data_IF_554307437041
#
_entry.id   IF_554307437041
#
_cell.length_a   1.000
_cell.length_b   1.000
_cell.length_c   1.000
_cell.angle_alpha   90.00
_cell.angle_beta   90.00
_cell.angle_gamma   90.00
#
_symmetry.space_group_name_H-M   'P 1'
#
loop_
_entity.id
_entity.type
_entity.pdbx_description
1 polymer ?
#
# COMPACT_ATOMS: atom_id res chain seq x y z
N UNK A 1 -12.49 7.74 26.41
CA UNK A 1 -11.27 8.23 26.66
C UNK A 1 -10.63 8.07 25.34
N UNK A 2 -10.97 8.93 24.11
CA UNK A 2 -9.98 9.72 23.79
C UNK A 2 -8.52 9.50 23.09
N UNK A 3 -8.49 8.95 21.83
CA UNK A 3 -7.07 9.85 21.21
C UNK A 3 -6.56 8.61 20.54
N UNK A 4 -6.70 7.96 19.38
CA UNK A 4 -5.33 7.88 18.50
C UNK A 4 -5.55 8.49 17.36
N UNK A 5 -4.81 9.70 17.44
CA UNK A 5 -4.72 11.24 16.35
C UNK A 5 -4.54 10.37 15.25
N UNK A 6 -5.54 10.71 14.28
CA UNK A 6 -5.52 11.11 12.67
C UNK A 6 -4.32 12.02 12.71
N UNK A 7 -3.22 12.00 11.89
CA UNK A 7 -2.79 13.08 11.24
C UNK A 7 -1.68 12.31 10.67
N UNK A 8 -1.98 12.17 9.28
CA UNK A 8 -1.08 12.07 7.98
C UNK A 8 -1.55 13.42 6.90
N UNK A 9 -1.32 14.68 6.92
CA UNK A 9 -1.79 14.91 5.59
C UNK A 9 -0.12 15.56 5.41
N UNK A 10 0.09 14.69 4.35
CA UNK A 10 0.88 15.44 2.96
C UNK A 10 0.59 15.40 2.04
N UNK A 11 -0.49 16.69 1.66
CA UNK A 11 -0.61 16.86 0.03
C UNK A 11 0.94 17.63 -0.27
N UNK A 12 2.02 17.14 -0.66
CA UNK A 12 2.95 17.47 -1.72
C UNK A 12 2.91 17.01 -3.44
N UNK A 13 2.14 17.50 -4.21
CA UNK A 13 2.43 17.07 -5.36
C UNK A 13 3.83 17.62 -6.24
N UNK A 14 4.59 16.19 -6.12
CA UNK A 14 5.37 15.60 -7.41
C UNK A 14 5.43 14.75 -8.15
N UNK A 15 4.28 14.99 -9.09
CA UNK A 15 5.08 14.05 -10.28
C UNK A 15 5.95 14.69 -11.39
N UNK A 16 7.15 13.57 -10.88
CA UNK A 16 7.77 13.76 -12.08
C UNK A 16 9.02 12.95 -11.38
N UNK A 17 9.06 11.50 -11.90
CA UNK A 17 10.25 11.09 -12.57
C UNK A 17 10.44 9.71 -12.78
N UNK A 18 10.22 9.13 -13.95
CA UNK A 18 10.01 7.62 -13.43
C UNK A 18 11.27 6.81 -13.46
N UNK A 19 11.76 7.26 -12.81
CA UNK A 19 12.80 6.46 -11.42
C UNK A 19 12.11 5.07 -10.71
N UNK A 20 12.18 3.87 -10.94
CA UNK A 20 11.62 2.96 -9.95
C UNK A 20 12.46 3.30 -8.42
N UNK A 21 11.71 4.10 -7.86
CA UNK A 21 11.86 4.28 -6.47
C UNK A 21 12.12 2.63 -6.24
N UNK A 22 13.60 2.19 -6.12
CA UNK A 22 13.90 0.74 -5.52
C UNK A 22 12.90 1.13 -3.88
N UNK A 23 11.69 0.69 -3.81
CA UNK A 23 11.10 0.27 -3.08
C UNK A 23 12.11 -0.06 -1.83
N UNK A 24 12.51 0.10 -0.44
CA UNK A 24 12.74 -0.39 0.78
C UNK A 24 12.32 -2.12 0.61
N UNK A 25 13.88 -2.97 0.35
CA UNK A 25 13.10 -4.02 0.27
C UNK A 25 12.84 -4.70 2.04
N UNK A 26 11.83 -4.96 2.82
CA UNK A 26 11.56 -5.62 3.99
C UNK A 26 12.72 -6.39 4.44
N UNK A 27 13.02 -7.02 5.77
CA UNK A 27 13.99 -7.73 5.83
C UNK A 27 13.34 -9.46 5.57
N UNK A 28 14.56 -10.17 5.58
CA UNK A 28 14.35 -11.70 5.33
C UNK A 28 12.55 -12.21 6.13
N UNK A 29 12.16 -12.98 5.56
CA UNK A 29 10.50 -13.44 5.53
C UNK A 29 9.37 -12.90 5.43
N UNK A 30 9.98 -11.71 4.44
CA UNK A 30 8.49 -10.59 3.54
C UNK A 30 8.08 -11.20 2.40
N UNK A 31 7.08 -11.82 2.33
CA UNK A 31 6.46 -11.32 0.95
C UNK A 31 6.78 -10.38 -0.09
N UNK A 32 6.96 -10.59 -1.63
CA UNK A 32 7.93 -9.63 -2.25
C UNK A 32 6.64 -8.63 -2.32
N UNK A 33 7.36 -7.54 -2.80
CA UNK A 33 6.36 -6.22 -3.53
C UNK A 33 5.20 -6.53 -4.43
N UNK A 34 6.16 -7.23 -5.58
CA UNK A 34 4.78 -7.83 -6.41
C UNK A 34 3.60 -9.23 -5.93
N UNK A 35 4.54 -9.76 -4.91
CA UNK A 35 3.15 -10.40 -4.47
C UNK A 35 2.16 -9.86 -3.81
N UNK A 36 2.20 -8.81 -3.07
CA UNK A 36 1.51 -7.36 -2.93
C UNK A 36 0.62 -6.96 -3.37
N UNK A 37 1.29 -6.81 -4.60
CA UNK A 37 0.36 -5.60 -5.67
C UNK A 37 -0.73 -6.86 -5.92
N UNK A 38 -0.04 -7.90 -6.32
CA UNK A 38 -1.17 -9.47 -6.41
C UNK A 38 -2.63 -9.37 -5.97
N UNK A 39 -2.03 -9.58 -4.64
CA UNK A 39 -3.15 -9.62 -3.68
C UNK A 39 -4.08 -8.74 -3.55
N UNK A 40 -3.37 -7.33 -3.72
CA UNK A 40 -4.26 -6.42 -3.87
C UNK A 40 -5.06 -6.12 -5.19
N UNK A 41 -4.71 -6.76 -6.31
CA UNK A 41 -5.56 -6.97 -7.72
C UNK A 41 -6.39 -7.93 -7.50
N UNK A 42 -6.07 -9.25 -7.04
CA UNK A 42 -6.90 -10.15 -6.97
C UNK A 42 -7.50 -10.43 -5.54
N UNK A 43 -7.43 -9.88 -4.49
CA UNK A 43 -8.10 -10.35 -2.87
C UNK A 43 -8.48 -8.87 -3.03
N UNK A 44 -7.84 -7.73 -3.29
CA UNK A 44 -8.94 -6.35 -2.67
C UNK A 44 -9.56 -5.40 -3.72
N UNK A 45 -9.33 -6.05 -4.84
CA UNK A 45 -9.96 -5.72 -6.23
C UNK A 45 -10.05 -4.30 -7.00
N UNK A 46 -8.22 -3.99 -6.77
CA UNK A 46 -7.49 -3.00 -7.32
C UNK A 46 -7.11 -3.40 -8.96
N UNK A 47 -8.08 -1.96 -9.17
CA UNK A 47 -7.58 -2.71 -10.80
C UNK A 47 -6.54 -1.57 -11.53
N UNK A 48 -6.00 -0.73 -10.97
CA UNK A 48 -4.20 0.09 -11.14
C UNK A 48 -4.13 -0.28 -9.58
N UNK A 49 -2.49 0.18 -9.35
CA UNK A 49 -1.81 -0.28 -8.54
C UNK A 49 -0.58 1.36 -8.25
N UNK A 50 -0.37 2.57 -7.96
CA UNK A 50 -0.10 3.71 -8.03
C UNK A 50 1.24 3.77 -7.29
N UNK A 51 1.14 2.68 -6.14
CA UNK A 51 2.35 2.69 -5.04
C UNK A 51 2.42 1.35 -4.19
N UNK A 52 3.40 0.97 -3.97
CA UNK A 52 3.37 -0.27 -2.86
C UNK A 52 4.83 -0.44 -2.01
N UNK A 53 4.75 0.24 -0.82
CA UNK A 53 5.56 0.89 -0.08
C UNK A 53 6.04 0.01 1.19
N UNK A 54 6.94 -0.75 1.73
CA UNK A 54 7.10 -1.59 2.93
C UNK A 54 7.12 -0.34 3.89
N UNK A 55 5.91 -0.50 5.16
CA UNK A 55 6.05 0.33 6.03
C UNK A 55 6.75 -0.31 8.07
N UNK A 56 7.40 0.58 8.26
CA UNK A 56 8.00 0.06 9.64
C UNK A 56 7.38 -1.67 10.62
N UNK A 57 6.16 -1.17 10.32
CA UNK A 57 5.14 -1.44 11.33
C UNK A 57 4.51 -2.95 10.76
N UNK A 58 5.45 -3.45 9.67
CA UNK A 58 5.58 -5.36 9.35
C UNK A 58 4.20 -5.25 8.01
N UNK A 59 3.99 -4.34 7.39
CA UNK A 59 2.75 -4.32 6.22
C UNK A 59 3.69 -3.91 5.07
N UNK A 60 3.30 -3.89 3.62
CA UNK A 60 3.16 -3.65 2.89
C UNK A 60 1.74 -2.84 2.91
N UNK A 61 1.98 -1.33 2.29
CA UNK A 61 1.23 -0.22 2.09
C UNK A 61 0.94 0.02 0.94
N UNK A 62 -0.26 -0.40 -0.05
CA UNK A 62 -0.67 -0.46 -1.63
C UNK A 62 -1.61 0.42 -1.55
N UNK A 63 -1.17 1.29 -2.45
CA UNK A 63 -2.37 2.68 -2.84
C UNK A 63 -2.52 2.15 -4.30
N UNK A 64 -3.74 2.52 -4.83
CA UNK A 64 -4.33 2.42 -5.80
C UNK A 64 -5.63 2.62 -6.34
N UNK A 65 -6.31 2.42 -7.64
CA UNK A 65 -7.76 2.63 -7.74
C UNK A 65 -8.44 1.26 -8.45
N UNK A 66 -9.62 1.36 -7.71
CA UNK A 66 -10.33 0.05 -8.04
C UNK A 66 -11.59 0.87 -8.70
N UNK A 67 -12.84 -0.05 -9.54
CA UNK A 67 -13.59 0.01 -10.62
C UNK A 67 -14.59 0.89 -10.20
N UNK A 68 -14.73 1.80 -9.13
CA UNK A 68 -15.69 2.47 -8.85
C UNK A 68 -15.05 4.09 -8.32
N UNK A 69 -13.76 3.92 -9.40
CA UNK A 69 -13.05 5.22 -9.52
C UNK A 69 -12.32 5.60 -7.96
N UNK A 70 -12.60 5.35 -7.32
CA UNK A 70 -12.20 6.07 -6.06
C UNK A 70 -10.71 5.06 -5.50
N UNK A 71 -9.97 6.62 -5.06
CA UNK A 71 -8.75 5.51 -4.40
C UNK A 71 -8.72 5.43 -3.05
N UNK A 72 -7.71 3.75 -2.97
CA UNK A 72 -7.67 3.28 -2.01
C UNK A 72 -6.72 2.74 -1.38
N UNK A 73 -6.38 2.44 0.14
CA UNK A 73 -4.65 1.96 0.74
C UNK A 73 -5.27 1.00 0.97
N UNK A 74 -4.42 -0.40 0.99
CA UNK A 74 -4.48 -1.64 1.48
C UNK A 74 -3.09 -2.05 1.98
N UNK A 75 -3.71 -2.26 3.13
CA UNK A 75 -2.30 -2.72 3.97
C UNK A 75 -2.18 -4.32 4.08
N UNK A 76 -1.58 -5.11 3.44
CA UNK A 76 -1.42 -6.44 3.57
C UNK A 76 0.03 -6.69 4.01
N UNK A 77 -0.18 -7.49 5.22
CA UNK A 77 0.86 -8.13 6.17
C UNK A 77 1.98 -8.95 5.73
N UNK A 78 3.28 -8.45 6.19
CA UNK A 78 4.74 -8.45 5.33
C UNK A 78 4.80 -10.08 5.20
N UNK A 79 4.42 -10.70 6.09
CA UNK A 79 5.06 -11.89 6.39
C UNK A 79 3.99 -13.30 5.55
N UNK A 80 2.71 -12.84 5.77
CA UNK A 80 1.33 -13.73 5.21
C UNK A 80 0.77 -13.45 3.98
N UNK A 81 0.84 -11.84 4.15
CA UNK A 81 0.35 -11.53 2.67
C UNK A 81 -1.48 -11.40 2.73
N UNK A 82 -1.79 -11.36 3.97
CA UNK A 82 -3.27 -11.14 4.39
C UNK A 82 -3.23 -9.55 4.40
N UNK A 83 -4.61 -9.28 4.13
CA UNK A 83 -5.06 -8.09 4.09
C UNK A 83 -5.77 -8.07 5.07
N UNK A 84 -4.42 -6.78 5.87
CA UNK A 84 -5.16 -6.29 7.56
C UNK A 84 -6.25 -5.41 7.63
N UNK A 85 -6.24 -4.28 6.54
CA UNK A 85 -6.86 -3.18 6.03
C UNK A 85 -7.24 -2.63 4.51
N UNK A 86 -8.21 -1.75 3.98
CA UNK A 86 -8.44 -1.50 2.61
C UNK A 86 -9.54 -0.51 3.04
N UNK A 87 -9.04 0.39 2.61
CA UNK A 87 -10.22 1.71 2.96
C UNK A 87 -9.80 3.01 1.76
N UNK A 88 -10.93 4.15 1.48
CA UNK A 88 -10.34 4.88 0.55
C UNK A 88 -9.08 5.74 1.60
N UNK A 89 -8.45 6.21 0.69
CA UNK A 89 -7.11 6.81 0.72
C UNK A 89 -7.19 8.41 1.31
#
# INVERSE_FOLDING_TARGET
MLKKTLVALCATTALLSAGAALADKPGAGWITIEKAIEVAKTKAGYVEVYAAEADDNGYWEVKGRKSDGTVYEARIDGASGNILRDQKD
#
